data_IF_957315233098
#
_entry.id   IF_957315233098
#
_cell.length_a   1.000
_cell.length_b   1.000
_cell.length_c   1.000
_cell.angle_alpha   90.00
_cell.angle_beta   90.00
_cell.angle_gamma   90.00
#
_symmetry.space_group_name_H-M   'P 1'
#
loop_
_entity.id
_entity.type
_entity.pdbx_description
1 polymer ?
#
# COMPACT_ATOMS: atom_id res chain seq x y z
N UNK A 1 -9.76 -11.99 -0.56
CA UNK A 1 -9.57 -10.60 -0.22
C UNK A 1 -9.82 -9.69 1.10
N UNK A 2 -11.06 -9.24 0.92
CA UNK A 2 -11.71 -8.24 1.59
C UNK A 2 -11.56 -9.36 3.03
N UNK A 3 -11.71 -10.45 3.33
CA UNK A 3 -11.51 -10.96 4.79
C UNK A 3 -10.03 -10.70 5.99
N UNK A 4 -9.39 -10.76 4.27
CA UNK A 4 -7.60 -10.34 5.40
C UNK A 4 -7.82 -8.99 5.12
N UNK A 5 -8.05 -7.74 4.60
CA UNK A 5 -7.88 -6.50 4.96
C UNK A 5 -8.51 -6.41 5.62
N UNK A 6 -9.94 -6.45 6.38
CA UNK A 6 -10.58 -6.59 7.40
C UNK A 6 -10.03 -7.04 8.68
N UNK A 7 -8.96 -8.41 8.78
CA UNK A 7 -8.53 -8.38 9.55
C UNK A 7 -7.38 -7.76 10.13
N UNK A 8 -6.47 -6.97 9.58
CA UNK A 8 -5.30 -6.07 9.37
C UNK A 8 -6.39 -4.56 10.24
N UNK A 9 -7.37 -4.17 9.39
CA UNK A 9 -8.21 -3.34 9.76
C UNK A 9 -8.42 -3.60 11.60
N UNK A 10 -8.55 -4.85 12.33
CA UNK A 10 -9.28 -4.88 13.35
C UNK A 10 -7.42 -5.01 14.38
N UNK A 11 -6.13 -5.32 13.58
CA UNK A 11 -5.54 -5.55 14.51
C UNK A 11 -5.27 -3.83 14.83
N UNK A 12 -5.31 -2.97 13.48
CA UNK A 12 -4.78 -1.66 14.09
C UNK A 12 -5.52 -1.05 14.88
N UNK A 13 -7.30 -1.56 14.85
CA UNK A 13 -8.29 -0.88 15.88
C UNK A 13 -7.67 -0.88 17.26
N UNK A 14 -7.17 -2.35 17.30
CA UNK A 14 -6.98 -3.34 18.34
C UNK A 14 -5.83 -2.81 19.09
N UNK A 15 -4.97 -2.36 18.50
CA UNK A 15 -3.70 -1.36 19.03
C UNK A 15 -3.86 -0.23 19.19
N UNK A 16 -4.55 0.60 18.22
CA UNK A 16 -4.99 1.68 19.27
C UNK A 16 -5.70 1.97 19.75
N UNK A 17 -6.43 1.08 20.41
CA UNK A 17 -7.59 1.01 21.40
C UNK A 17 -6.50 0.80 23.09
N UNK A 18 -5.86 -0.81 22.49
CA UNK A 18 -4.51 -0.74 23.56
C UNK A 18 -3.74 -0.11 24.21
N UNK A 19 -3.71 0.84 23.41
CA UNK A 19 -2.28 2.33 23.64
C UNK A 19 -2.65 3.29 23.61
N UNK A 20 -4.01 3.32 23.72
CA UNK A 20 -5.29 5.11 24.21
C UNK A 20 -4.73 5.89 23.25
N UNK A 21 -5.04 5.58 21.77
CA UNK A 21 -4.42 6.17 20.47
C UNK A 21 -5.68 6.70 19.99
N UNK A 22 -6.10 7.74 19.89
CA UNK A 22 -6.78 7.98 19.09
C UNK A 22 -6.26 7.94 17.37
N UNK A 23 -7.24 6.88 16.79
CA UNK A 23 -6.90 6.69 15.41
C UNK A 23 -7.63 7.55 14.42
N UNK A 24 -7.29 7.99 13.84
CA UNK A 24 -7.52 8.99 12.55
C UNK A 24 -8.27 7.76 11.70
N UNK A 25 -9.45 8.45 11.06
CA UNK A 25 -10.43 7.82 9.92
C UNK A 25 -9.30 7.14 8.80
N UNK A 26 -8.44 8.50 8.47
CA UNK A 26 -8.23 8.19 7.50
C UNK A 26 -6.91 6.83 7.22
N UNK A 27 -5.97 6.57 8.39
CA UNK A 27 -5.28 5.56 8.89
C UNK A 27 -6.01 4.26 8.58
N UNK A 28 -7.28 4.30 9.23
CA UNK A 28 -7.78 3.05 8.76
C UNK A 28 -8.08 2.57 7.39
N UNK A 29 -8.87 3.65 6.64
CA UNK A 29 -9.42 2.95 5.46
C UNK A 29 -8.01 3.35 4.56
N UNK A 30 -6.79 3.58 4.50
CA UNK A 30 -5.55 3.86 3.89
C UNK A 30 -5.05 2.23 4.61
N UNK A 31 -4.82 1.49 5.82
CA UNK A 31 -4.53 0.35 6.11
C UNK A 31 -5.55 -0.85 5.23
N UNK A 32 -6.41 -0.32 5.17
CA UNK A 32 -7.73 -1.23 4.02
C UNK A 32 -7.06 -1.62 3.10
N UNK A 33 -6.98 -0.04 2.15
CA UNK A 33 -6.83 -0.36 1.12
C UNK A 33 -5.56 -0.58 0.28
N UNK A 34 -4.64 -0.04 1.63
CA UNK A 34 -3.37 -0.65 0.85
C UNK A 34 -2.66 -2.10 1.18
N UNK A 35 -3.73 -3.41 2.04
CA UNK A 35 -4.08 -4.52 2.31
C UNK A 35 -4.64 -4.77 1.13
N UNK A 36 -5.98 -4.57 0.95
CA UNK A 36 -6.89 -4.78 -0.72
C UNK A 36 -5.63 -4.89 -1.49
N UNK A 37 -4.66 -3.38 -1.84
CA UNK A 37 -4.02 -3.47 -3.22
C UNK A 37 -3.18 -4.59 -3.11
N UNK A 38 -2.45 -5.05 -1.66
CA UNK A 38 -1.24 -6.25 -1.75
C UNK A 38 -1.85 -7.45 -2.11
N UNK A 39 -2.94 -7.68 -1.61
CA UNK A 39 -4.01 -8.72 -1.73
C UNK A 39 -4.04 -8.79 -3.66
N UNK A 40 -4.48 -8.01 -3.96
CA UNK A 40 -4.60 -8.16 -5.44
C UNK A 40 -3.09 -8.17 -6.56
N UNK A 41 -1.90 -7.59 -5.75
CA UNK A 41 -0.77 -8.03 -6.51
C UNK A 41 -0.48 -9.35 -6.53
N UNK A 42 -0.78 -10.03 -5.27
CA UNK A 42 -0.65 -11.19 -4.66
C UNK A 42 -1.40 -12.32 -6.00
N UNK A 43 -2.41 -12.12 -5.97
CA UNK A 43 -4.10 -12.64 -7.20
C UNK A 43 -3.33 -12.37 -8.41
N UNK A 44 -2.70 -11.72 -8.79
CA UNK A 44 -1.80 -11.40 -9.99
C UNK A 44 -1.09 -12.74 -10.58
N UNK A 45 -0.56 -12.52 -9.40
CA UNK A 45 0.93 -13.46 -9.95
C UNK A 45 0.61 -15.15 -9.57
N UNK A 46 -0.60 -15.27 -8.83
CA UNK A 46 -1.45 -16.36 -9.21
C UNK A 46 -2.32 -16.77 -10.35
N UNK A 47 -2.71 -15.66 -10.88
CA UNK A 47 -3.04 -15.59 -12.03
C UNK A 47 -2.11 -15.94 -13.54
N UNK A 48 -1.16 -15.21 -13.24
CA UNK A 48 0.21 -15.28 -14.54
C UNK A 48 0.52 -16.70 -13.95
N UNK A 49 0.29 -17.37 -13.06
CA UNK A 49 1.02 -18.56 -12.79
C UNK A 49 -0.21 -19.92 -13.42
N UNK A 50 -1.29 -19.24 -13.34
CA UNK A 50 -2.16 -20.68 -13.92
C UNK A 50 -2.17 -20.04 -15.73
N UNK A 51 -1.95 -19.13 -16.11
CA UNK A 51 -1.80 -18.67 -17.66
C UNK A 51 -0.42 -19.95 -17.86
N UNK A 52 0.30 -19.74 -16.92
CA UNK A 52 1.63 -20.36 -17.89
C UNK A 52 1.36 -21.94 -17.64
N UNK A 53 1.07 -22.17 -16.76
CA UNK A 53 1.24 -23.77 -15.81
C UNK A 53 -0.33 -24.62 -16.19
N UNK A 54 -1.38 -23.82 -17.07
CA UNK A 54 -2.42 -24.37 -16.80
C UNK A 54 -3.14 -24.84 -15.68
N UNK A 55 -2.67 -24.76 -14.29
CA UNK A 55 -3.02 -25.12 -13.08
C UNK A 55 -3.71 -23.78 -11.85
N UNK A 56 -4.35 -23.91 -11.71
CA UNK A 56 -4.82 -22.91 -10.78
C UNK A 56 -4.43 -23.44 -9.40
N UNK A 57 -3.74 -22.50 -8.82
CA UNK A 57 -3.19 -22.52 -7.55
C UNK A 57 -3.89 -22.43 -6.34
N UNK A 58 -5.50 -21.99 -6.77
CA UNK A 58 -6.23 -21.95 -5.89
C UNK A 58 -7.64 -22.05 -6.82
N UNK A 59 -8.75 -22.71 -6.21
CA UNK A 59 -10.28 -22.78 -6.85
C UNK A 59 -10.93 -21.51 -7.19
N UNK A 60 -10.60 -20.31 -6.60
CA UNK A 60 -11.23 -18.79 -6.54
C UNK A 60 -10.03 -18.08 -8.33
N UNK A 61 -9.23 -18.35 -8.55
CA UNK A 61 -8.17 -18.32 -9.29
C UNK A 61 -8.73 -17.31 -10.89
N UNK A 62 -9.40 -18.68 -11.09
CA UNK A 62 -10.33 -19.14 -12.24
C UNK A 62 -11.60 -17.67 -12.57
N UNK A 63 -11.80 -17.24 -11.76
CA UNK A 63 -12.35 -16.12 -12.03
C UNK A 63 -12.29 -14.68 -12.12
N UNK A 64 -11.15 -14.69 -11.46
CA UNK A 64 -10.22 -13.01 -12.34
C UNK A 64 -9.71 -13.43 -13.33
N UNK A 65 -9.81 -12.50 -14.24
CA UNK A 65 -8.82 -11.74 -15.84
C UNK A 65 -7.64 -11.17 -14.86
N UNK A 66 -6.62 -10.95 -15.67
CA UNK A 66 -5.17 -10.30 -15.58
C UNK A 66 -5.64 -8.61 -15.77
N UNK A 67 -6.94 -8.30 -16.87
CA UNK A 67 -7.29 -7.06 -16.94
C UNK A 67 -7.93 -6.27 -15.86
N UNK A 68 -8.86 -6.87 -15.35
CA UNK A 68 -9.73 -7.05 -13.87
C UNK A 68 -8.65 -6.54 -12.49
N UNK A 69 -7.48 -7.23 -12.61
CA UNK A 69 -6.35 -7.38 -11.51
C UNK A 69 -5.88 -6.17 -11.26
N UNK A 70 -5.38 -5.59 -12.91
CA UNK A 70 -4.83 -4.10 -12.79
C UNK A 70 -5.39 -3.50 -12.39
N UNK A 71 -6.81 -3.21 -13.17
CA UNK A 71 -7.78 -2.06 -12.76
C UNK A 71 -7.74 -2.24 -11.72
N UNK A 72 -8.26 -3.07 -10.87
CA UNK A 72 -8.30 -3.13 -9.35
C UNK A 72 -6.77 -2.53 -8.48
N UNK A 73 -5.42 -2.88 -8.64
CA UNK A 73 -4.43 -2.65 -8.73
C UNK A 73 -4.34 -1.01 -8.69
N UNK A 74 -4.61 -0.56 -9.81
CA UNK A 74 -4.34 0.64 -10.19
C UNK A 74 -5.52 1.50 -9.14
N UNK A 75 -6.32 1.39 -9.40
CA UNK A 75 -8.05 2.36 -8.37
C UNK A 75 -7.51 1.85 -7.07
N UNK A 76 -7.27 0.88 -6.28
CA UNK A 76 -6.64 0.65 -5.37
C UNK A 76 -5.48 1.56 -4.85
N UNK A 77 -4.17 1.41 -5.63
CA UNK A 77 -3.12 2.34 -5.43
C UNK A 77 -3.65 3.94 -5.82
N UNK A 78 -4.47 4.48 -6.19
CA UNK A 78 -4.89 5.73 -6.57
C UNK A 78 -5.82 6.57 -5.11
N UNK A 79 -7.07 5.35 -4.79
CA UNK A 79 -7.45 6.07 -3.49
C UNK A 79 -6.46 5.78 -2.16
N UNK A 80 -5.51 4.91 -2.48
CA UNK A 80 -4.66 4.75 -1.23
C UNK A 80 -3.99 6.06 -1.30
N UNK A 81 -3.19 7.10 -2.21
CA UNK A 81 -2.69 7.82 -2.33
C UNK A 81 -3.34 8.85 -1.94
N UNK A 82 -4.90 9.63 -2.26
CA UNK A 82 -5.53 10.36 -1.97
C UNK A 82 -5.79 10.58 -0.54
N UNK A 83 -6.43 9.15 0.24
CA UNK A 83 -6.20 8.64 1.68
C UNK A 83 -5.00 9.10 2.16
N UNK A 84 -3.67 9.08 1.31
CA UNK A 84 -2.87 8.93 1.94
C UNK A 84 -2.44 10.86 2.54
N UNK A 85 -2.51 11.46 1.48
CA UNK A 85 -2.93 13.15 1.40
C UNK A 85 -3.58 13.90 2.46
N UNK A 86 -4.50 12.77 2.30
CA UNK A 86 -5.69 14.00 3.48
C UNK A 86 -5.27 13.00 4.74
N UNK A 87 -4.85 12.40 4.93
CA UNK A 87 -4.30 12.00 6.65
C UNK A 87 -3.05 13.13 7.06
N UNK A 88 -2.42 13.29 5.53
CA UNK A 88 -1.22 14.02 6.22
C UNK A 88 -1.60 16.04 6.39
N UNK A 89 -2.81 16.79 5.86
CA UNK A 89 -3.41 17.55 6.10
C UNK A 89 -4.79 17.37 6.90
N UNK A 90 -4.64 16.34 7.75
CA UNK A 90 -5.96 16.26 8.56
C UNK A 90 -5.19 17.04 9.48
N UNK A 91 -6.51 18.21 10.24
CA UNK A 91 -6.15 18.19 11.80
C UNK A 91 -5.11 17.58 12.54
N UNK A 92 -5.47 16.79 12.93
CA UNK A 92 -4.94 15.58 13.99
C UNK A 92 -3.93 15.77 13.79
N UNK A 93 -3.42 15.31 12.71
CA UNK A 93 -2.38 15.39 12.35
C UNK A 93 -1.16 16.22 12.29
N UNK A 94 -1.30 17.14 12.01
CA UNK A 94 -0.72 18.91 11.85
C UNK A 94 -0.52 18.72 13.38
N UNK A 95 -1.59 19.02 13.86
CA UNK A 95 -1.48 19.14 16.02
C UNK A 95 -0.63 18.29 16.36
N UNK A 96 -0.67 16.88 15.80
CA UNK A 96 0.30 15.76 16.47
C UNK A 96 1.91 16.39 16.11
N UNK A 97 2.25 16.51 14.82
CA UNK A 97 3.45 16.42 14.62
C UNK A 97 3.88 18.03 14.07
N UNK A 98 3.06 18.85 14.72
CA UNK A 98 3.03 20.40 14.60
C UNK A 98 4.00 21.33 13.05
N UNK A 99 3.63 20.34 12.54
CA UNK A 99 4.33 20.68 10.84
C UNK A 99 3.23 20.58 9.75
N UNK A 100 2.69 21.48 9.27
CA UNK A 100 1.76 21.62 8.21
C UNK A 100 2.42 20.89 6.81
N UNK A 101 3.60 20.63 6.33
CA UNK A 101 4.13 20.03 5.06
C UNK A 101 4.54 18.72 5.36
N UNK A 102 4.14 18.18 5.51
CA UNK A 102 3.77 16.71 5.73
C UNK A 102 3.18 16.11 4.41
N UNK A 103 1.91 16.63 3.97
CA UNK A 103 2.01 16.24 2.50
C UNK A 103 2.79 16.20 1.27
N UNK A 104 4.19 16.25 1.61
CA UNK A 104 4.94 16.58 0.59
C UNK A 104 6.01 15.17 0.39
N UNK A 105 5.57 14.62 1.60
CA UNK A 105 6.00 13.06 1.45
C UNK A 105 5.49 12.39 0.43
N UNK A 106 4.46 12.85 0.17
CA UNK A 106 2.84 11.74 -0.71
C UNK A 106 3.79 11.43 -1.72
N UNK A 107 5.10 12.35 -2.69
CA UNK A 107 5.60 11.68 -3.68
C UNK A 107 6.33 10.70 -3.84
N UNK A 108 7.30 10.60 -2.34
CA UNK A 108 7.66 9.28 -2.47
C UNK A 108 6.99 8.14 -2.41
N UNK A 109 5.07 7.84 -1.96
CA UNK A 109 4.94 7.39 -1.91
C UNK A 109 4.10 6.97 -3.37
N UNK A 110 3.52 7.72 -4.16
CA UNK A 110 3.25 7.93 -5.51
C UNK A 110 4.71 7.54 -6.03
N UNK A 111 5.54 7.72 -6.16
CA UNK A 111 6.64 7.18 -7.02
C UNK A 111 7.12 5.58 -6.41
N UNK A 112 6.86 5.07 -5.21
CA UNK A 112 6.64 3.78 -4.93
C UNK A 112 5.45 2.91 -5.41
N UNK A 113 4.61 3.62 -5.49
CA UNK A 113 3.22 2.58 -5.76
C UNK A 113 3.73 2.65 -7.60
N UNK A 114 3.95 3.32 -8.06
CA UNK A 114 4.16 3.31 -9.43
C UNK A 114 5.38 2.23 -9.88
N UNK A 115 6.72 2.43 -9.14
CA UNK A 115 7.61 1.61 -9.25
C UNK A 115 6.98 0.31 -9.36
N UNK A 116 6.35 -0.27 -7.64
CA UNK A 116 6.02 -1.36 -7.72
C UNK A 116 4.81 -1.78 -8.86
N UNK A 117 3.64 -0.98 -9.50
CA UNK A 117 2.78 -1.22 -10.66
C UNK A 117 3.86 -1.60 -11.75
N UNK A 118 4.81 -0.82 -12.22
CA UNK A 118 5.94 -1.04 -13.30
C UNK A 118 6.48 -2.13 -12.98
N UNK A 119 7.00 -3.10 -11.60
CA UNK A 119 7.67 -3.85 -11.91
C UNK A 119 6.70 -5.41 -11.63
N UNK A 120 5.62 -4.75 -11.24
CA UNK A 120 4.30 -5.70 -10.95
C UNK A 120 3.59 -6.22 -12.78
N UNK A 121 3.51 -5.33 -13.38
CA UNK A 121 3.05 -4.97 -14.81
C UNK A 121 3.94 -5.52 -15.57
N UNK A 122 5.13 -4.82 -16.20
CA UNK A 122 5.99 -4.75 -17.23
C UNK A 122 6.67 -5.73 -16.77
N UNK A 123 7.19 -6.06 -15.38
CA UNK A 123 8.34 -6.84 -15.22
C UNK A 123 8.02 -8.32 -15.20
N UNK A 124 6.68 -8.49 -15.18
CA UNK A 124 5.50 -9.61 -14.31
C UNK A 124 6.54 -10.45 -13.07
N UNK A 125 7.10 -9.53 -12.61
CA UNK A 125 7.60 -10.07 -10.91
C UNK A 125 7.04 -9.69 -10.14
N UNK A 126 5.85 -10.05 -9.73
CA UNK A 126 4.06 -9.67 -9.03
C UNK A 126 4.97 -10.63 -8.06
N UNK A 127 5.38 -11.85 -7.44
CA UNK A 127 5.68 -12.85 -6.75
C UNK A 127 4.85 -12.18 -4.64
N UNK A 128 5.47 -12.37 -4.23
CA UNK A 128 5.30 -11.90 -2.85
C UNK A 128 5.54 -10.32 -2.73
N UNK A 129 4.38 -9.73 -3.06
CA UNK A 129 4.99 -7.88 -3.24
C UNK A 129 5.86 -7.41 -1.53
N UNK A 130 6.11 -7.55 -0.75
CA UNK A 130 7.37 -7.71 0.07
C UNK A 130 8.54 -8.07 -0.04
N UNK A 131 9.11 -8.91 -0.97
CA UNK A 131 10.52 -9.78 -1.06
C UNK A 131 10.72 -9.18 -2.44
N UNK A 132 9.11 -8.26 -3.30
CA UNK A 132 9.74 -7.62 -4.53
C UNK A 132 9.99 -6.50 -4.25
N UNK A 133 9.62 -5.63 -3.22
CA UNK A 133 10.25 -4.17 -2.50
C UNK A 133 11.25 -4.40 -2.06
N UNK A 134 11.55 -5.68 -1.33
CA UNK A 134 13.01 -5.33 -0.82
C UNK A 134 14.26 -5.91 -1.69
N UNK A 135 13.79 -6.58 -2.72
CA UNK A 135 14.72 -7.07 -3.92
C UNK A 135 14.92 -5.78 -4.56
N UNK A 136 14.31 -4.74 -4.93
CA UNK A 136 14.69 -3.99 -5.93
C UNK A 136 15.34 -2.49 -5.27
N UNK A 137 16.51 -2.57 -5.06
CA UNK A 137 17.35 -0.91 -5.07
C UNK A 137 16.74 0.15 -4.96
N UNK A 138 16.01 0.55 -6.26
CA UNK A 138 14.80 1.80 -6.07
C UNK A 138 14.27 1.84 -5.28
N UNK A 139 13.17 0.63 -4.81
CA UNK A 139 12.16 0.80 -4.06
C UNK A 139 13.01 1.06 -2.77
N UNK A 140 13.84 0.59 -2.61
CA UNK A 140 14.28 0.61 -1.02
C UNK A 140 15.18 2.09 -0.97
N UNK A 141 15.69 2.99 -2.21
CA UNK A 141 15.97 3.85 -1.92
C UNK A 141 14.80 5.03 -1.44
N UNK A 142 13.56 4.87 -2.42
CA UNK A 142 12.50 5.17 -2.18
C UNK A 142 11.99 5.39 -0.91
N UNK A 143 11.88 4.35 -0.01
CA UNK A 143 11.23 4.16 1.25
C UNK A 143 12.19 4.96 2.19
N UNK A 144 13.88 4.34 2.12
CA UNK A 144 15.15 5.37 2.94
C UNK A 144 14.66 6.77 2.76
N UNK A 145 14.64 7.25 1.83
CA UNK A 145 14.31 8.83 1.45
C UNK A 145 13.08 9.07 1.95
N UNK A 146 12.14 8.68 1.92
CA UNK A 146 10.90 8.60 2.60
C UNK A 146 10.90 8.77 4.33
N UNK A 147 11.60 7.98 4.65
CA UNK A 147 11.79 7.73 5.98
C UNK A 147 12.40 9.43 6.59
N UNK A 148 13.88 9.35 5.78
CA UNK A 148 14.55 10.53 5.92
C UNK A 148 13.92 11.72 6.18
N UNK A 149 13.10 11.77 5.25
CA UNK A 149 12.24 13.49 4.80
C UNK A 149 11.56 13.53 5.90
N UNK A 150 10.44 12.28 6.65
CA UNK A 150 9.63 12.68 7.46
C UNK A 150 10.01 13.05 8.75
N UNK A 151 11.53 12.07 9.30
CA UNK A 151 12.06 12.42 10.21
C UNK A 151 12.79 13.72 10.22
N UNK A 152 13.16 14.30 9.20
CA UNK A 152 13.58 15.59 9.08
C UNK A 152 12.37 16.30 9.32
N UNK A 153 11.33 16.48 8.70
CA UNK A 153 10.05 17.45 9.07
C UNK A 153 9.37 17.42 10.07
N UNK A 154 9.76 16.14 10.80
CA UNK A 154 9.24 16.15 12.58
C UNK A 154 10.19 16.78 13.47
N UNK A 155 11.97 16.22 13.08
CA UNK A 155 12.65 16.93 13.94
C UNK A 155 13.38 18.48 13.69
N UNK A 156 13.15 18.83 12.77
CA UNK A 156 13.86 20.13 12.33
C UNK A 156 13.13 21.11 11.88
N UNK A 157 11.94 20.99 11.46
CA UNK A 157 10.75 22.14 11.20
C UNK A 157 9.61 22.01 12.43
#
# INVERSE_FOLDING_TARGET
MCIVAFGFVLRILAGGFACELALSSWIVIMTFLLTLFMSFAKRRDDVLRMNETGEAPRKNTVRYNLTFINQAITITASVTLVCYIMYCVSPEVVERFQTPYLYLTFVFVLLGLLRYIQIAVVDKKSGDPTKVILKDHFSQVIVIAWILTFLLMIYVI
#
